data_IF_446316038327
#
_entry.id   IF_446316038327
#
_cell.length_a   1.000
_cell.length_b   1.000
_cell.length_c   1.000
_cell.angle_alpha   90.00
_cell.angle_beta   90.00
_cell.angle_gamma   90.00
#
_symmetry.space_group_name_H-M   'P 1'
#
loop_
_entity.id
_entity.type
_entity.pdbx_description
1 polymer ?
#
# COMPACT_ATOMS: atom_id res chain seq x y z
N UNK A 1 -21.37 12.55 10.20
CA UNK A 1 -22.85 11.66 9.36
C UNK A 1 -22.40 10.86 10.10
N UNK A 2 -23.28 10.20 11.05
CA UNK A 2 -23.75 9.08 11.61
C UNK A 2 -24.95 8.04 10.91
N UNK A 3 -24.09 7.13 10.53
CA UNK A 3 -24.62 5.60 9.96
C UNK A 3 -24.68 4.62 10.81
N UNK A 4 -26.04 3.88 10.69
CA UNK A 4 -25.58 2.49 11.17
C UNK A 4 -26.13 1.40 10.23
N UNK A 5 -25.29 0.52 10.18
CA UNK A 5 -25.57 -0.63 9.16
C UNK A 5 -24.88 -2.01 9.59
N UNK A 6 -25.41 -3.34 9.60
CA UNK A 6 -25.16 -4.61 9.91
C UNK A 6 -24.60 -4.52 11.18
N UNK A 7 -25.12 -4.15 12.47
CA UNK A 7 -24.37 -3.94 13.64
C UNK A 7 -23.58 -2.85 14.09
N UNK A 8 -22.52 -2.52 13.03
CA UNK A 8 -21.69 -1.43 12.48
C UNK A 8 -22.10 -0.07 12.76
N UNK A 9 -21.14 0.96 13.82
CA UNK A 9 -21.51 2.18 13.66
C UNK A 9 -20.47 2.71 12.91
N UNK A 10 -21.16 3.63 11.92
CA UNK A 10 -19.91 4.07 11.16
C UNK A 10 -20.01 6.14 11.62
N UNK A 11 -18.98 6.75 11.59
CA UNK A 11 -18.70 7.84 12.08
C UNK A 11 -17.84 8.74 10.91
N UNK A 12 -18.93 9.45 10.27
CA UNK A 12 -17.53 10.38 9.54
C UNK A 12 -17.62 12.45 10.32
N UNK A 13 -17.15 12.35 10.69
CA UNK A 13 -16.12 13.80 11.01
C UNK A 13 -15.64 14.62 10.00
N UNK A 14 -16.41 15.75 9.33
CA UNK A 14 -15.69 16.99 8.60
C UNK A 14 -15.07 18.05 9.58
N UNK A 15 -13.87 17.78 9.53
CA UNK A 15 -12.99 19.26 10.05
C UNK A 15 -12.63 20.11 8.93
N UNK A 16 -12.32 21.47 8.86
CA UNK A 16 -11.63 22.39 8.20
C UNK A 16 -10.29 22.35 8.96
N UNK A 17 -9.77 21.93 9.64
CA UNK A 17 -8.57 21.75 10.17
C UNK A 17 -7.87 20.22 10.19
N UNK A 18 -6.83 20.03 10.29
CA UNK A 18 -6.13 19.16 10.24
C UNK A 18 -6.15 18.31 11.34
N UNK A 19 -6.39 17.29 11.62
CA UNK A 19 -6.65 16.31 12.70
C UNK A 19 -5.33 15.36 13.42
N UNK A 20 -4.62 16.26 14.08
CA UNK A 20 -4.02 15.10 14.62
C UNK A 20 -4.20 13.68 14.98
N UNK A 21 -3.29 12.80 15.07
CA UNK A 21 -3.22 11.56 16.03
C UNK A 21 -3.72 11.70 17.42
N UNK A 22 -3.19 12.36 17.95
CA UNK A 22 -3.32 12.07 19.67
C UNK A 22 -4.89 12.64 19.84
N UNK A 23 -5.45 13.50 18.64
CA UNK A 23 -6.74 14.26 18.67
C UNK A 23 -7.92 12.99 18.43
N UNK A 24 -6.93 12.17 17.49
CA UNK A 24 -8.06 11.34 16.62
C UNK A 24 -8.65 9.83 17.52
N UNK A 25 -6.93 9.73 18.20
CA UNK A 25 -7.40 8.48 19.19
C UNK A 25 -8.42 8.48 19.86
N UNK A 26 -8.06 10.23 20.65
CA UNK A 26 -8.84 10.74 21.89
C UNK A 26 -10.25 10.48 21.32
N UNK A 27 -10.61 11.25 20.71
CA UNK A 27 -12.03 10.98 19.65
C UNK A 27 -12.64 9.73 19.81
N UNK A 28 -11.29 8.77 19.53
CA UNK A 28 -12.24 7.03 19.21
C UNK A 28 -12.19 6.69 20.49
N UNK A 29 -11.57 6.89 21.26
CA UNK A 29 -11.39 6.48 22.72
C UNK A 29 -12.93 6.74 23.27
N UNK A 30 -13.44 8.11 23.49
CA UNK A 30 -14.58 8.77 23.58
C UNK A 30 -16.20 8.17 22.87
N UNK A 31 -15.96 7.77 21.89
CA UNK A 31 -16.80 6.87 20.85
C UNK A 31 -16.83 5.56 21.18
N UNK A 32 -15.91 4.92 22.08
CA UNK A 32 -15.75 3.24 22.29
C UNK A 32 -16.35 3.53 23.56
N UNK A 33 -16.61 4.65 24.36
CA UNK A 33 -17.11 4.43 25.74
C UNK A 33 -19.01 5.04 25.53
N UNK A 34 -19.08 5.23 24.41
CA UNK A 34 -20.63 5.78 23.84
C UNK A 34 -20.89 4.14 23.18
N UNK A 35 -20.45 3.43 22.82
CA UNK A 35 -20.98 2.89 21.87
C UNK A 35 -20.40 1.46 22.15
N UNK A 36 -19.90 0.76 23.47
CA UNK A 36 -19.17 -0.28 24.29
C UNK A 36 -19.41 -1.81 23.39
N UNK A 37 -20.40 -2.05 22.63
CA UNK A 37 -20.54 -3.06 21.90
C UNK A 37 -20.83 -3.20 20.67
N UNK A 38 -20.77 -2.09 20.31
CA UNK A 38 -20.69 -2.02 18.46
C UNK A 38 -19.17 -1.93 18.10
N UNK A 39 -19.07 -2.98 16.98
CA UNK A 39 -18.01 -2.29 16.14
C UNK A 39 -17.88 -0.98 15.47
N UNK A 40 -17.05 -0.06 16.08
CA UNK A 40 -17.23 1.28 15.15
C UNK A 40 -15.98 1.66 14.48
N UNK A 41 -16.16 2.30 13.05
CA UNK A 41 -15.78 2.92 12.24
C UNK A 41 -15.62 4.52 12.07
N UNK A 42 -14.12 4.94 12.63
CA UNK A 42 -14.08 6.72 12.59
C UNK A 42 -13.60 6.68 11.53
N UNK A 43 -13.53 8.09 10.93
CA UNK A 43 -13.53 8.66 9.56
C UNK A 43 -13.34 10.31 9.87
N UNK A 44 -12.58 10.74 9.22
CA UNK A 44 -12.27 11.80 9.58
C UNK A 44 -11.75 12.73 8.22
N UNK A 45 -12.46 13.47 7.41
CA UNK A 45 -12.32 14.03 6.13
C UNK A 45 -12.72 15.50 6.22
N UNK A 46 -11.23 16.21 5.26
CA UNK A 46 -11.30 17.54 5.37
C UNK A 46 -11.20 18.30 4.67
N UNK A 47 -12.09 18.27 3.60
CA UNK A 47 -12.09 18.64 1.64
C UNK A 47 -12.33 20.43 1.53
N UNK A 48 -12.53 20.52 2.82
CA UNK A 48 -12.16 22.28 2.51
C UNK A 48 -10.60 22.52 2.57
N UNK A 49 -9.79 21.35 3.10
CA UNK A 49 -8.24 21.64 3.30
C UNK A 49 -7.71 21.18 1.69
N UNK A 50 -8.76 21.38 0.54
CA UNK A 50 -8.21 20.27 -0.56
C UNK A 50 -7.22 21.04 -1.42
N UNK A 51 -7.29 22.36 -1.43
CA UNK A 51 -6.38 23.33 -2.56
C UNK A 51 -5.01 23.90 -1.71
N UNK A 52 -5.28 24.02 -0.21
CA UNK A 52 -3.86 23.92 0.55
C UNK A 52 -3.22 22.64 0.48
N UNK A 53 -3.82 21.51 0.56
CA UNK A 53 -3.37 20.59 0.32
C UNK A 53 -2.46 20.08 -1.01
N UNK A 54 -3.25 20.67 -1.85
CA UNK A 54 -2.39 20.25 -3.14
C UNK A 54 -1.43 21.28 -3.49
N UNK A 55 -1.38 22.36 -3.01
CA UNK A 55 -0.54 23.55 -2.64
C UNK A 55 0.39 23.26 -1.84
N UNK A 56 0.42 22.24 -0.66
CA UNK A 56 1.64 22.18 0.57
C UNK A 56 1.53 20.51 0.70
N UNK A 57 1.52 19.75 -0.47
CA UNK A 57 1.33 18.42 0.03
C UNK A 57 2.46 18.14 1.17
N UNK A 58 3.87 18.47 1.28
CA UNK A 58 4.50 18.45 1.84
C UNK A 58 4.67 18.73 3.29
N UNK A 59 3.72 19.41 3.47
CA UNK A 59 3.09 19.58 5.22
C UNK A 59 2.14 18.96 5.77
N UNK A 60 1.48 17.74 4.96
CA UNK A 60 0.83 16.67 5.22
C UNK A 60 1.36 15.49 4.87
N UNK A 61 2.51 15.60 4.74
CA UNK A 61 3.38 13.81 5.15
C UNK A 61 3.42 13.10 6.14
N UNK A 62 3.39 13.87 7.41
CA UNK A 62 3.02 13.09 8.93
C UNK A 62 1.62 12.10 9.07
N UNK A 63 0.32 12.97 8.43
CA UNK A 63 -1.01 12.41 8.27
C UNK A 63 -0.69 10.93 7.38
N UNK A 64 0.01 11.73 6.12
CA UNK A 64 -0.11 10.39 5.23
C UNK A 64 0.81 9.65 5.82
N UNK A 65 1.76 9.43 6.34
CA UNK A 65 2.65 8.48 7.42
C UNK A 65 2.21 7.88 7.87
N UNK A 66 1.38 8.06 8.78
CA UNK A 66 0.64 8.08 10.45
C UNK A 66 -0.42 6.83 9.33
N UNK A 67 -1.50 7.64 7.99
CA UNK A 67 -2.40 6.72 7.82
C UNK A 67 -1.57 5.13 6.82
N UNK A 68 -0.23 5.29 6.80
CA UNK A 68 0.63 4.02 6.27
C UNK A 68 0.98 3.11 7.59
N UNK A 69 1.14 4.26 8.85
CA UNK A 69 1.47 3.10 9.76
C UNK A 69 0.56 2.37 10.55
N UNK A 70 -0.89 2.89 10.11
CA UNK A 70 -1.80 2.51 11.24
C UNK A 70 -2.56 1.14 10.41
N UNK A 71 -2.36 1.28 8.35
CA UNK A 71 -2.78 0.49 8.02
C UNK A 71 -1.98 -0.69 7.52
N UNK A 72 -0.91 -0.43 7.55
CA UNK A 72 0.61 -1.45 7.84
C UNK A 72 1.58 -1.63 8.84
N UNK A 73 1.21 -1.82 9.96
CA UNK A 73 2.17 -1.61 11.27
C UNK A 73 3.07 -2.81 10.79
N UNK A 74 3.29 -3.76 10.11
CA UNK A 74 4.62 -4.70 9.95
C UNK A 74 5.37 -3.96 9.14
N UNK A 75 5.76 -2.96 8.43
CA UNK A 75 6.67 -2.01 7.71
C UNK A 75 6.30 -0.61 8.40
N UNK A 76 6.30 -0.78 10.10
CA UNK A 76 6.58 0.88 10.92
C UNK A 76 7.93 0.67 10.96
N UNK A 77 8.88 -0.15 11.35
CA UNK A 77 10.45 -0.03 11.45
C UNK A 77 11.25 0.87 10.53
N UNK A 78 10.56 0.68 8.79
CA UNK A 78 11.61 1.40 7.83
C UNK A 78 10.69 2.46 6.92
N UNK A 79 9.33 2.54 7.73
CA UNK A 79 8.65 3.76 7.44
C UNK A 79 9.22 4.98 7.60
N UNK A 80 10.34 5.76 8.22
CA UNK A 80 11.30 6.88 8.54
C UNK A 80 12.09 6.81 7.75
N UNK A 81 12.48 5.88 7.02
CA UNK A 81 13.57 5.89 6.16
C UNK A 81 12.83 6.08 4.54
N UNK A 82 11.79 6.36 4.41
CA UNK A 82 11.31 6.83 3.09
C UNK A 82 11.03 8.04 2.71
N UNK A 83 11.83 8.61 1.86
CA UNK A 83 11.52 9.41 1.08
C UNK A 83 10.59 9.95 0.36
N UNK A 84 10.09 11.13 0.51
CA UNK A 84 8.43 11.61 -0.12
C UNK A 84 9.10 12.87 -0.78
N UNK A 85 9.11 12.57 -1.92
CA UNK A 85 8.75 14.01 -3.12
C UNK A 85 7.23 14.03 -3.18
N UNK A 86 6.98 15.38 -3.97
CA UNK A 86 5.69 15.76 -4.16
C UNK A 86 6.13 16.97 -5.19
N UNK A 87 5.80 17.01 -6.57
CA UNK A 87 5.61 17.48 -7.73
C UNK A 87 4.35 17.60 -8.16
N UNK A 88 3.63 18.77 -7.99
CA UNK A 88 2.12 18.97 -8.29
C UNK A 88 1.19 18.13 -7.34
N UNK A 89 0.66 17.40 -8.25
CA UNK A 89 -0.62 16.61 -7.97
C UNK A 89 0.43 14.54 -7.99
N UNK A 90 1.25 15.06 -8.36
CA UNK A 90 2.40 13.40 -8.00
C UNK A 90 3.36 12.87 -6.66
N UNK A 91 2.96 12.09 -6.09
CA UNK A 91 3.51 11.65 -4.56
C UNK A 91 4.42 10.47 -5.11
N UNK A 92 6.06 11.05 -5.21
CA UNK A 92 6.87 9.72 -5.33
C UNK A 92 7.48 9.24 -3.77
N UNK A 93 7.19 7.93 -3.71
CA UNK A 93 7.64 7.62 -1.95
C UNK A 93 8.92 6.44 -2.50
N UNK A 94 10.15 7.04 -2.39
CA UNK A 94 11.39 6.40 -2.18
C UNK A 94 11.72 5.45 -1.05
N UNK A 95 11.61 4.10 -1.55
CA UNK A 95 12.28 3.28 -0.14
C UNK A 95 13.54 2.83 -0.44
N UNK A 96 14.25 2.65 1.46
CA UNK A 96 16.04 2.47 0.83
C UNK A 96 15.95 1.03 0.43
N UNK A 97 15.42 -0.06 -0.08
CA UNK A 97 15.53 -1.14 -0.47
C UNK A 97 14.12 -1.95 -1.45
N UNK A 98 14.95 -2.96 -2.23
CA UNK A 98 13.71 -3.70 -3.00
C UNK A 98 12.86 -4.13 -2.42
N UNK A 99 13.01 -4.80 -1.31
CA UNK A 99 12.29 -5.45 -0.47
C UNK A 99 10.87 -4.70 -0.03
N UNK A 100 11.13 -3.62 0.82
CA UNK A 100 10.20 -2.59 1.22
C UNK A 100 9.32 -2.21 0.40
N UNK A 101 9.90 -1.89 -1.41
CA UNK A 101 9.47 -1.31 -1.96
C UNK A 101 8.45 -2.98 -2.98
N UNK A 102 9.13 -3.96 -2.95
CA UNK A 102 7.86 -4.84 -3.57
C UNK A 102 7.37 -5.44 -2.43
N UNK A 103 7.28 -5.43 -1.03
CA UNK A 103 6.11 -5.66 0.31
C UNK A 103 5.04 -4.72 -0.13
N UNK A 104 5.30 -3.24 -0.33
CA UNK A 104 4.36 -2.40 -0.28
C UNK A 104 3.32 -2.24 -2.00
N UNK A 105 4.52 -2.85 -2.90
CA UNK A 105 3.47 -2.92 -3.90
C UNK A 105 2.58 -4.39 -4.24
N UNK A 106 3.07 -4.85 -3.48
CA UNK A 106 2.32 -6.51 -3.17
C UNK A 106 1.00 -5.88 -2.53
N UNK A 107 0.98 -4.85 -1.70
CA UNK A 107 -0.11 -4.15 -0.77
C UNK A 107 -1.16 -3.81 -1.09
N UNK A 108 -0.60 -3.09 -2.47
CA UNK A 108 -1.27 -1.86 -3.35
C UNK A 108 -1.25 -0.64 -2.64
N UNK A 109 -0.16 -0.33 -1.75
CA UNK A 109 0.04 0.56 -1.53
C UNK A 109 -0.03 1.81 -1.51
N UNK A 110 0.38 2.24 -3.22
CA UNK A 110 -0.24 3.27 -4.13
C UNK A 110 -1.36 3.74 -4.12
N UNK A 111 -2.41 2.86 -4.97
CA UNK A 111 -3.65 3.06 -5.41
C UNK A 111 -4.49 3.17 -3.64
N UNK A 112 -4.07 2.60 -2.63
CA UNK A 112 -4.66 2.63 -1.20
C UNK A 112 -4.52 3.99 -0.80
N UNK A 113 -3.40 4.67 -0.96
CA UNK A 113 -2.60 5.77 -0.46
C UNK A 113 -3.48 7.42 -1.26
N UNK A 114 -3.55 7.04 -3.06
CA UNK A 114 -4.39 7.77 -3.63
C UNK A 114 -5.42 8.22 -3.25
N UNK A 115 -6.28 7.16 -2.79
CA UNK A 115 -8.29 6.69 -2.57
C UNK A 115 -7.60 7.54 -1.20
N UNK A 116 -7.25 7.16 0.23
CA UNK A 116 -6.97 8.20 1.06
C UNK A 116 -7.02 9.47 0.90
N UNK A 117 -6.29 9.86 -0.05
CA UNK A 117 -6.28 11.47 -0.01
C UNK A 117 -7.24 11.80 -0.74
N UNK A 118 -7.93 11.03 -2.00
CA UNK A 118 -9.05 11.66 -2.33
C UNK A 118 -10.45 11.01 -1.50
N UNK A 119 -10.37 10.35 -0.17
CA UNK A 119 -11.63 10.03 0.79
C UNK A 119 -11.20 11.41 1.83
N UNK A 120 -9.72 11.93 2.04
CA UNK A 120 -10.06 12.87 3.28
C UNK A 120 -9.98 13.98 2.32
N UNK A 121 -9.41 14.66 1.49
CA UNK A 121 -8.85 15.90 1.29
C UNK A 121 -9.66 16.62 0.19
N UNK A 122 -10.66 15.16 -0.51
CA UNK A 122 -11.35 15.22 -1.93
C UNK A 122 -10.57 15.68 -2.94
N UNK A 123 -9.28 15.31 -2.83
CA UNK A 123 -8.06 15.67 -3.92
C UNK A 123 -7.63 13.98 -4.37
N UNK A 124 -7.28 14.59 -5.73
CA UNK A 124 -6.65 13.35 -6.97
C UNK A 124 -5.18 13.61 -6.58
N UNK A 125 -4.37 12.77 -6.46
CA UNK A 125 -2.92 12.50 -6.55
C UNK A 125 -2.73 11.31 -7.28
N UNK A 126 -1.53 11.01 -8.03
CA UNK A 126 -1.27 10.37 -8.64
C UNK A 126 0.01 9.50 -7.50
N UNK A 127 0.38 8.14 -7.10
CA UNK A 127 1.38 8.30 -5.79
C UNK A 127 2.09 7.05 -6.94
N UNK A 128 3.66 7.19 -6.90
CA UNK A 128 3.90 6.48 -8.08
C UNK A 128 5.25 5.77 -6.13
N UNK A 129 5.82 4.78 -6.63
CA UNK A 129 6.41 4.02 -5.41
C UNK A 129 8.13 3.69 -6.12
N UNK A 130 8.81 3.64 -5.79
CA UNK A 130 10.56 4.16 -6.14
C UNK A 130 11.07 3.20 -5.01
N UNK A 131 12.10 3.13 -5.74
CA UNK A 131 13.88 2.33 -4.45
C UNK A 131 15.01 3.16 -4.95
N UNK A 132 15.63 4.06 -4.17
CA UNK A 132 16.89 4.71 -4.19
C UNK A 132 17.97 3.91 -4.60
N UNK A 133 18.56 5.15 -5.76
CA UNK A 133 19.93 4.93 -6.11
C UNK A 133 19.80 3.40 -7.12
N UNK A 134 21.18 3.11 -7.03
CA UNK A 134 21.70 1.87 -8.04
C UNK A 134 20.74 0.90 -7.40
N UNK A 135 19.84 0.63 -6.65
CA UNK A 135 18.94 -0.68 -6.65
C UNK A 135 17.98 -0.45 -7.68
N UNK A 136 17.35 0.76 -8.39
CA UNK A 136 16.57 0.41 -9.24
C UNK A 136 17.47 -0.03 -10.20
N UNK A 137 18.46 0.26 -10.88
CA UNK A 137 19.16 -1.19 -11.99
C UNK A 137 19.28 -2.13 -12.09
N UNK A 138 19.90 -2.53 -10.52
CA UNK A 138 19.54 -3.94 -9.67
C UNK A 138 18.46 -4.56 -10.17
N UNK A 139 17.43 -3.96 -9.75
CA UNK A 139 15.46 -4.42 -9.51
C UNK A 139 15.52 -4.64 -11.56
N UNK A 140 15.82 -3.56 -12.19
CA UNK A 140 15.73 -3.58 -13.95
C UNK A 140 16.03 -5.08 -14.06
N UNK A 141 17.74 -5.28 -13.99
CA UNK A 141 18.12 -6.80 -14.11
C UNK A 141 17.14 -7.50 -13.88
N UNK A 142 16.86 -7.83 -12.46
CA UNK A 142 16.22 -9.04 -12.21
C UNK A 142 15.23 -9.31 -12.40
N UNK A 143 14.38 -8.42 -13.10
CA UNK A 143 13.02 -8.20 -13.52
C UNK A 143 13.19 -8.64 -15.06
N UNK A 144 14.20 -8.00 -15.70
CA UNK A 144 14.78 -8.80 -17.17
C UNK A 144 15.63 -10.11 -17.09
N UNK A 145 16.22 -10.69 -15.73
CA UNK A 145 16.38 -12.01 -16.26
C UNK A 145 15.21 -13.02 -15.61
N UNK A 146 14.80 -12.89 -14.73
CA UNK A 146 12.95 -13.43 -14.66
C UNK A 146 12.52 -13.68 -15.80
N UNK A 147 12.13 -12.39 -16.73
CA UNK A 147 11.54 -12.76 -17.55
C UNK A 147 12.20 -13.42 -19.00
N UNK A 148 13.25 -13.32 -18.85
CA UNK A 148 14.46 -14.56 -19.98
C UNK A 148 14.05 -15.47 -19.03
N UNK A 149 14.20 -16.04 -17.85
CA UNK A 149 13.51 -17.66 -17.79
C UNK A 149 12.31 -17.78 -18.02
N UNK A 150 11.27 -16.92 -17.77
CA UNK A 150 9.60 -17.57 -18.07
C UNK A 150 9.78 -18.13 -19.26
N UNK A 151 10.58 -16.61 -20.69
CA UNK A 151 10.14 -17.12 -21.84
C UNK A 151 11.52 -18.23 -22.01
N UNK A 152 12.10 -19.07 -21.50
CA UNK A 152 12.73 -20.47 -22.00
C UNK A 152 11.66 -21.39 -22.75
N UNK A 153 11.38 -21.03 -24.11
CA UNK A 153 10.24 -22.12 -24.76
C UNK A 153 11.52 -23.20 -24.91
N UNK A 154 11.31 -24.38 -24.05
CA UNK A 154 11.41 -25.78 -24.49
C UNK A 154 10.94 -26.15 -26.05
N UNK A 155 12.37 -26.07 -26.88
CA UNK A 155 12.27 -26.90 -27.88
C UNK A 155 11.45 -28.67 -27.66
N UNK A 156 10.68 -28.62 -29.31
CA UNK A 156 9.87 -29.97 -29.34
C UNK A 156 10.71 -31.29 -28.94
N UNK A 157 11.77 -31.06 -29.02
CA UNK A 157 13.37 -32.54 -28.64
C UNK A 157 13.68 -32.32 -27.01
N UNK A 158 13.08 -31.29 -26.32
CA UNK A 158 13.64 -31.25 -25.02
C UNK A 158 12.18 -31.49 -24.40
N UNK A 159 11.00 -31.18 -24.80
CA UNK A 159 10.01 -31.64 -24.47
C UNK A 159 9.65 -33.37 -24.36
N UNK A 160 10.19 -33.96 -25.67
CA UNK A 160 10.18 -35.18 -26.18
C UNK A 160 11.46 -36.31 -25.24
N UNK A 161 12.40 -35.48 -24.69
CA UNK A 161 13.45 -36.01 -24.14
C UNK A 161 12.66 -36.03 -22.59
N UNK A 162 12.06 -35.09 -21.64
CA UNK A 162 11.31 -34.74 -20.66
C UNK A 162 10.44 -36.45 -20.68
N UNK A 163 9.57 -36.53 -21.48
CA UNK A 163 8.58 -37.54 -21.11
C UNK A 163 8.79 -38.75 -21.59
N UNK A 164 9.99 -39.09 -22.08
CA UNK A 164 10.91 -40.53 -22.55
C UNK A 164 11.07 -41.11 -21.23
N UNK A 165 11.48 -39.98 -19.92
CA UNK A 165 12.45 -40.76 -18.65
C UNK A 165 11.53 -41.01 -17.66
N UNK A 166 9.77 -41.43 -17.81
CA UNK A 166 9.45 -42.00 -16.58
C UNK A 166 8.57 -43.00 -16.91
N UNK A 167 9.04 -44.36 -18.01
CA UNK A 167 8.50 -45.02 -18.36
C UNK A 167 9.27 -46.48 -17.64
N UNK A 168 9.57 -46.28 -16.31
CA UNK A 168 10.18 -47.97 -15.84
C UNK A 168 8.95 -49.13 -16.20
N UNK A 169 9.82 -49.80 -16.40
CA UNK A 169 8.81 -51.08 -16.65
C UNK A 169 8.40 -51.90 -15.74
N UNK A 170 6.93 -52.04 -15.35
CA UNK A 170 6.37 -52.37 -14.47
C UNK A 170 7.08 -54.12 -14.34
N UNK A 171 8.06 -54.53 -12.71
CA UNK A 171 8.46 -55.99 -12.38
C UNK A 171 7.45 -56.78 -12.29
N UNK A 172 6.93 -57.52 -12.88
CA UNK A 172 6.10 -59.05 -13.25
C UNK A 172 6.72 -59.66 -11.89
N UNK A 173 5.85 -60.11 -10.78
CA UNK A 173 5.87 -61.11 -10.05
C UNK A 173 5.17 -62.22 -10.16
N UNK A 174 5.65 -63.50 -10.59
CA UNK A 174 5.75 -64.76 -10.79
C UNK A 174 5.16 -65.50 -9.23
#
# INVERSE_FOLDING_TARGET
VYVQSQGKVYITFESNVLVEEASFLKLEALLRRVFPQKPLALRVVSPGLKDDFLENISAYKQVLTDFLRRNYPASASWMSQIDWRCDGKRITLTFPDAFSLEYMGRQNVAARLSQAVKDIFSAEVMVELTVAGDQEKRLAEIREERLREQTVTYTPEQIAAMTQGDAKPAKEHK
#
